data_IF_126252502284
#
_entry.id   IF_126252502284
#
_cell.length_a   1.000
_cell.length_b   1.000
_cell.length_c   1.000
_cell.angle_alpha   90.00
_cell.angle_beta   90.00
_cell.angle_gamma   90.00
#
_symmetry.space_group_name_H-M   'P 1'
#
loop_
_entity.id
_entity.type
_entity.pdbx_description
1 polymer ?
#
# COMPACT_ATOMS: atom_id res chain seq x y z
N UNK A 1 -10.83 -17.51 0.31
CA UNK A 1 -10.71 -16.59 1.05
C UNK A 1 -9.46 -17.05 1.48
N UNK A 2 -8.33 -16.39 1.94
CA UNK A 2 -6.78 -17.45 1.94
C UNK A 2 -6.59 -16.33 3.53
N UNK A 3 -6.32 -17.14 4.10
CA UNK A 3 -5.73 -16.55 5.77
C UNK A 3 -3.65 -16.82 5.67
N UNK A 4 -3.38 -15.65 6.04
CA UNK A 4 -1.77 -15.90 6.33
C UNK A 4 -1.69 -15.50 7.93
N UNK A 5 -1.27 -16.56 8.60
CA UNK A 5 -0.85 -16.80 9.59
C UNK A 5 0.14 -16.76 10.27
N UNK A 6 0.91 -16.23 11.61
CA UNK A 6 2.44 -16.09 11.63
C UNK A 6 2.98 -15.05 12.79
N UNK A 7 3.80 -14.84 12.80
CA UNK A 7 5.04 -14.03 13.87
C UNK A 7 5.03 -12.35 13.09
N UNK A 8 5.40 -11.50 13.68
CA UNK A 8 5.22 -9.82 13.26
C UNK A 8 6.74 -10.38 12.44
N UNK A 9 6.82 -9.80 11.15
CA UNK A 9 7.86 -9.79 10.25
C UNK A 9 7.54 -11.20 9.21
N UNK A 10 7.19 -12.04 9.65
CA UNK A 10 6.85 -13.39 9.28
C UNK A 10 6.51 -13.02 7.41
N UNK A 11 6.67 -11.75 6.66
CA UNK A 11 6.45 -11.95 5.16
C UNK A 11 4.78 -11.80 4.75
N UNK A 12 3.85 -12.23 5.71
CA UNK A 12 2.03 -12.36 5.28
C UNK A 12 1.87 -11.66 4.82
N UNK A 13 2.26 -10.10 4.72
CA UNK A 13 1.77 -8.76 3.91
C UNK A 13 2.52 -8.86 2.25
N UNK A 14 4.08 -9.78 1.92
CA UNK A 14 4.30 -9.55 0.86
C UNK A 14 3.74 -11.36 0.40
N UNK A 15 3.61 -12.38 0.86
CA UNK A 15 2.78 -13.27 0.83
C UNK A 15 1.83 -12.99 0.46
N UNK A 16 0.80 -12.31 0.23
CA UNK A 16 -0.59 -11.96 0.07
C UNK A 16 -0.64 -10.81 -0.72
N UNK A 17 0.46 -10.59 -0.84
CA UNK A 17 0.58 -9.30 -2.08
C UNK A 17 1.36 -10.24 -3.57
N UNK A 18 2.11 -11.00 -3.29
CA UNK A 18 2.04 -11.62 -4.49
C UNK A 18 1.24 -12.83 -5.03
N UNK A 19 0.43 -13.25 -3.86
CA UNK A 19 -0.81 -13.82 -4.37
C UNK A 19 -1.93 -13.26 -5.18
N UNK A 20 -1.90 -11.64 -4.77
CA UNK A 20 -2.89 -10.87 -5.16
C UNK A 20 -2.29 -10.65 -7.00
N UNK A 21 -0.70 -10.41 -7.18
CA UNK A 21 -0.08 -10.29 -8.60
C UNK A 21 -0.38 -11.84 -9.47
N UNK A 22 -0.05 -13.13 -9.05
CA UNK A 22 -0.57 -14.01 -9.30
C UNK A 22 -1.77 -15.04 -10.27
N UNK A 23 -2.60 -14.39 -9.05
CA UNK A 23 -3.89 -14.47 -9.58
C UNK A 23 -4.42 -13.28 -10.69
N UNK A 24 -3.83 -12.37 -10.77
CA UNK A 24 -4.34 -11.04 -11.63
C UNK A 24 -3.33 -11.10 -12.86
N UNK A 25 -2.05 -12.16 -12.66
CA UNK A 25 -1.38 -12.26 -14.23
C UNK A 25 -2.21 -12.58 -15.39
N UNK A 26 -1.87 -12.15 -16.31
CA UNK A 26 -2.44 -11.60 -17.81
C UNK A 26 -1.92 -13.35 -18.26
N UNK A 27 -1.06 -14.61 -17.82
CA UNK A 27 -0.43 -15.24 -17.84
C UNK A 27 -0.25 -16.76 -17.05
N UNK A 28 0.91 -16.93 -16.60
CA UNK A 28 1.27 -18.03 -16.00
C UNK A 28 1.08 -17.47 -13.95
N UNK A 29 1.65 -16.50 -14.11
CA UNK A 29 1.82 -16.07 -12.70
C UNK A 29 3.60 -16.62 -12.40
N UNK A 30 4.25 -16.92 -13.37
CA UNK A 30 5.72 -16.97 -13.55
C UNK A 30 6.61 -15.86 -12.51
N UNK A 31 7.73 -16.04 -11.80
CA UNK A 31 7.98 -14.75 -11.51
C UNK A 31 9.27 -14.26 -12.20
N UNK A 32 8.86 -12.81 -12.39
CA UNK A 32 9.80 -12.00 -13.03
C UNK A 32 8.44 -11.63 -14.20
N UNK A 33 7.66 -12.19 -13.99
CA UNK A 33 6.43 -11.89 -15.35
C UNK A 33 5.95 -10.11 -15.43
N UNK A 34 6.33 -10.18 -16.84
CA UNK A 34 6.43 -8.45 -17.37
C UNK A 34 4.93 -7.95 -17.85
N UNK A 35 4.02 -8.61 -17.79
CA UNK A 35 2.60 -8.38 -18.22
C UNK A 35 2.32 -7.57 -17.44
N UNK A 36 0.90 -6.31 -17.95
CA UNK A 36 0.74 -4.74 -16.98
C UNK A 36 0.01 -5.41 -16.14
N UNK A 37 -0.64 -6.13 -15.96
CA UNK A 37 -1.08 -6.33 -14.46
C UNK A 37 -0.01 -6.77 -12.99
N UNK A 38 1.47 -8.16 -13.95
CA UNK A 38 2.33 -7.98 -13.02
C UNK A 38 2.87 -6.44 -12.73
N UNK A 39 3.58 -5.78 -13.82
CA UNK A 39 3.60 -4.81 -13.61
C UNK A 39 3.44 -3.66 -12.91
N UNK A 40 1.99 -3.78 -13.25
CA UNK A 40 1.16 -2.34 -11.83
C UNK A 40 1.10 -3.55 -10.81
N UNK A 41 1.05 -4.66 -9.95
CA UNK A 41 1.04 -5.49 -8.72
C UNK A 41 2.53 -5.03 -8.32
N UNK A 42 3.39 -5.06 -8.99
CA UNK A 42 5.05 -5.18 -8.68
C UNK A 42 5.01 -3.04 -7.88
N UNK A 43 4.30 -1.85 -8.92
CA UNK A 43 4.28 -0.84 -8.59
C UNK A 43 3.15 -0.51 -7.31
N UNK A 44 2.69 -1.94 -6.97
CA UNK A 44 1.46 -1.69 -6.16
C UNK A 44 0.32 -0.48 -6.18
N UNK A 45 0.23 -0.37 -7.42
CA UNK A 45 -1.16 0.44 -8.51
C UNK A 45 -2.00 0.22 -9.45
N UNK A 46 -1.97 -1.64 -9.11
CA UNK A 46 -2.96 -2.60 -9.87
C UNK A 46 -4.83 -2.25 -8.98
N UNK A 47 -5.18 -1.72 -10.19
CA UNK A 47 -6.45 -0.98 -9.69
C UNK A 47 -7.78 -2.11 -8.91
N UNK A 48 -7.36 -3.24 -9.05
CA UNK A 48 -8.42 -4.24 -8.72
C UNK A 48 -7.77 -4.83 -6.92
N UNK A 49 -6.92 -4.04 -6.31
CA UNK A 49 -6.22 -5.00 -5.29
C UNK A 49 -6.78 -3.60 -4.31
N UNK A 50 -7.16 -3.77 -3.24
CA UNK A 50 -7.92 -3.05 -2.25
C UNK A 50 -6.83 -3.31 -0.54
N UNK A 51 -6.07 -2.35 -0.16
CA UNK A 51 -5.31 -2.98 1.07
C UNK A 51 -5.77 -2.11 2.39
N UNK A 52 -6.77 -2.67 3.15
CA UNK A 52 -6.96 -1.94 4.44
C UNK A 52 -6.08 -2.83 5.43
N UNK A 53 -5.90 -2.10 7.15
CA UNK A 53 -5.87 -2.17 8.10
C UNK A 53 -4.83 -1.69 8.98
N UNK A 54 -4.24 -2.02 10.41
CA UNK A 54 -3.33 -1.84 10.77
C UNK A 54 -1.96 -2.40 10.46
N UNK A 55 -1.07 -1.29 10.54
CA UNK A 55 0.45 -1.83 9.96
C UNK A 55 1.35 -0.60 10.80
N UNK A 56 2.38 -1.35 11.00
CA UNK A 56 3.83 -0.87 12.07
C UNK A 56 4.52 0.25 10.40
N UNK A 57 3.16 0.79 9.36
CA UNK A 57 4.00 1.28 8.18
C UNK A 57 5.08 2.33 7.84
N UNK A 58 4.89 3.22 9.27
CA UNK A 58 6.63 3.95 9.41
C UNK A 58 7.28 3.56 9.92
N UNK A 59 7.67 2.21 10.52
CA UNK A 59 8.97 1.24 11.22
C UNK A 59 9.17 0.76 10.12
N UNK A 60 8.60 0.04 8.83
CA UNK A 60 9.18 -0.14 7.29
C UNK A 60 9.94 0.61 6.48
N UNK A 61 8.84 2.07 6.75
CA UNK A 61 9.16 3.33 5.71
C UNK A 61 10.84 3.90 6.33
N UNK A 62 10.69 3.85 7.78
CA UNK A 62 12.09 4.46 7.77
C UNK A 62 13.28 3.63 7.69
N UNK A 63 12.81 2.02 8.19
CA UNK A 63 13.97 1.38 7.65
C UNK A 63 14.54 1.24 6.62
N UNK A 64 13.86 1.03 5.35
CA UNK A 64 13.82 1.56 3.88
C UNK A 64 14.33 2.49 3.61
N UNK A 65 14.07 3.91 4.59
CA UNK A 65 14.63 5.61 3.99
C UNK A 65 16.33 5.25 4.15
N UNK A 66 16.33 4.62 5.65
CA UNK A 66 17.92 4.49 5.77
C UNK A 66 18.60 3.50 4.90
N UNK A 67 17.79 2.34 4.44
CA UNK A 67 18.66 1.48 3.32
C UNK A 67 18.81 2.44 1.98
N UNK A 68 17.90 3.44 1.70
CA UNK A 68 17.89 4.19 0.27
C UNK A 68 18.92 5.19 0.46
N UNK A 69 19.16 5.76 1.40
CA UNK A 69 20.19 6.87 1.77
C UNK A 69 21.38 6.37 1.89
N UNK A 70 21.86 5.26 2.63
CA UNK A 70 23.15 4.30 2.54
C UNK A 70 23.57 3.74 1.31
N UNK A 71 22.46 3.10 0.70
CA UNK A 71 22.91 1.76 -0.55
C UNK A 71 22.79 2.79 -2.14
N UNK A 72 21.85 3.44 -2.31
CA UNK A 72 21.49 4.87 -3.17
C UNK A 72 21.67 3.33 -4.43
N UNK A 73 20.98 2.22 -4.46
CA UNK A 73 20.81 1.57 -5.67
C UNK A 73 19.32 1.28 -5.80
N UNK A 74 19.20 1.04 -6.94
CA UNK A 74 17.83 0.67 -7.99
C UNK A 74 16.92 -0.79 -6.81
N UNK A 75 17.37 -1.51 -6.38
CA UNK A 75 16.45 -2.17 -5.61
C UNK A 75 16.30 -1.12 -4.14
N UNK A 76 17.12 -0.38 -3.32
CA UNK A 76 16.47 0.35 -2.38
C UNK A 76 15.92 1.44 -2.57
N UNK A 77 15.75 1.87 -4.29
CA UNK A 77 15.08 2.98 -4.48
C UNK A 77 13.53 2.10 -4.26
N UNK A 78 13.28 0.68 -5.34
CA UNK A 78 12.14 -0.31 -5.04
C UNK A 78 11.93 -0.41 -3.99
N UNK A 79 12.63 -0.62 -3.20
CA UNK A 79 11.81 -1.06 -1.59
C UNK A 79 11.35 0.01 -0.94
N UNK A 80 11.80 1.49 -1.13
CA UNK A 80 11.58 2.43 -0.11
C UNK A 80 10.16 3.03 -0.93
N UNK A 81 10.22 3.04 -2.02
CA UNK A 81 9.01 3.42 -2.76
C UNK A 81 7.78 2.46 -2.63
N UNK A 82 7.83 1.17 -2.63
CA UNK A 82 7.17 0.26 -2.24
C UNK A 82 6.25 0.11 -0.78
N UNK A 83 7.23 0.46 0.25
CA UNK A 83 6.09 0.72 1.29
C UNK A 83 6.09 2.02 1.38
N UNK A 84 5.75 3.07 0.78
CA UNK A 84 5.76 4.48 1.05
C UNK A 84 4.65 4.17 -0.09
N UNK A 85 4.26 3.34 -1.07
CA UNK A 85 3.21 3.02 -1.51
C UNK A 85 2.13 2.26 -0.97
N UNK A 86 2.27 1.24 -0.15
CA UNK A 86 1.61 0.64 1.11
C UNK A 86 0.68 1.63 2.13
N UNK A 87 1.50 2.18 2.14
CA UNK A 87 0.71 3.44 2.99
C UNK A 87 -0.43 3.81 2.42
N UNK A 88 -0.01 4.76 0.98
CA UNK A 88 -0.86 5.50 0.05
C UNK A 88 -2.09 4.47 -0.28
N UNK A 89 -1.80 3.20 -0.83
CA UNK A 89 -2.92 2.11 -0.99
C UNK A 89 -3.88 1.77 0.01
N UNK A 90 -3.70 2.53 1.53
CA UNK A 90 -4.94 2.74 2.46
C UNK A 90 -5.93 3.81 2.57
N UNK A 91 -5.52 4.40 1.75
CA UNK A 91 -6.22 5.68 1.28
C UNK A 91 -6.84 5.50 0.38
N UNK A 92 -6.53 4.38 -0.63
CA UNK A 92 -7.69 4.16 -2.01
C UNK A 92 -9.02 4.64 -1.66
N UNK A 93 -9.70 5.60 -2.65
CA UNK A 93 -11.09 6.16 -2.22
C UNK A 93 -11.69 5.25 -2.29
N UNK A 94 -12.07 4.01 -3.22
CA UNK A 94 -13.26 3.29 -2.43
C UNK A 94 -13.33 2.54 -1.31
N UNK A 95 -11.96 3.18 -0.35
CA UNK A 95 -12.21 2.59 1.26
C UNK A 95 -12.76 3.88 1.97
N UNK A 96 -12.87 4.84 1.10
CA UNK A 96 -12.82 6.33 2.13
C UNK A 96 -14.53 6.83 1.69
N UNK A 97 -15.17 7.46 2.93
CA UNK A 97 -16.12 8.70 2.21
C UNK A 97 -14.82 9.92 1.85
N UNK A 98 -15.59 10.55 0.55
CA UNK A 98 -15.49 11.77 0.26
C UNK A 98 -15.76 12.94 1.19
N UNK A 99 -16.21 12.55 2.38
CA UNK A 99 -17.08 13.57 3.27
C UNK A 99 -16.28 12.91 4.56
N UNK A 100 -15.81 11.84 4.69
CA UNK A 100 -14.39 11.68 5.71
C UNK A 100 -13.64 13.35 5.85
N UNK A 101 -13.59 13.50 7.49
CA UNK A 101 -12.37 14.56 7.60
C UNK A 101 -11.29 14.11 7.77
N UNK A 102 -10.77 12.62 8.05
CA UNK A 102 -9.89 12.23 8.24
C UNK A 102 -9.00 11.95 6.61
N UNK A 103 -10.02 11.40 6.00
CA UNK A 103 -9.79 11.35 4.57
C UNK A 103 -9.16 12.86 3.60
N UNK A 104 -10.11 14.14 3.81
CA UNK A 104 -10.07 15.15 3.26
C UNK A 104 -8.76 15.84 3.63
N UNK A 105 -8.42 15.35 5.02
CA UNK A 105 -6.88 15.94 5.61
C UNK A 105 -6.34 14.87 5.04
N UNK A 106 -5.81 13.53 4.68
CA UNK A 106 -5.05 12.73 3.99
C UNK A 106 -4.91 13.67 2.73
N UNK A 107 -5.97 13.83 2.12
CA UNK A 107 -5.85 14.16 0.68
C UNK A 107 -4.48 15.19 0.00
N UNK A 108 -3.98 16.28 0.89
CA UNK A 108 -2.91 16.84 0.57
C UNK A 108 -1.57 16.43 0.81
N UNK A 109 -1.58 15.47 1.71
CA UNK A 109 -0.21 14.97 2.02
C UNK A 109 -0.16 13.54 0.98
N UNK A 110 -1.26 13.11 0.27
CA UNK A 110 -1.17 11.78 -0.80
C UNK A 110 -0.67 12.49 -1.66
N UNK A 111 -1.41 13.93 -2.71
CA UNK A 111 -0.83 14.49 -3.05
C UNK A 111 0.69 14.73 -3.21
N UNK A 112 1.10 15.51 -2.09
CA UNK A 112 2.70 15.66 -1.84
C UNK A 112 3.72 14.40 -1.67
N UNK A 113 3.09 13.58 -1.79
CA UNK A 113 4.02 12.11 -1.40
C UNK A 113 4.04 11.83 -2.87
N UNK A 114 3.00 11.67 -3.79
CA UNK A 114 3.02 11.15 -4.87
C UNK A 114 4.18 12.43 -5.79
N UNK A 115 4.01 13.56 -6.03
CA UNK A 115 5.02 14.34 -6.64
C UNK A 115 6.40 14.02 -6.28
N UNK A 116 6.33 14.26 -4.27
CA UNK A 116 7.75 14.08 -4.02
C UNK A 116 8.38 12.39 -4.84
N UNK A 117 7.76 11.61 -4.55
CA UNK A 117 8.32 10.00 -4.59
C UNK A 117 8.46 9.81 -6.06
N UNK A 118 7.98 10.54 -7.19
CA UNK A 118 8.30 10.00 -8.49
C UNK A 118 9.76 10.11 -8.81
N UNK A 119 10.54 11.74 -7.71
CA UNK A 119 11.60 11.57 -8.38
C UNK A 119 12.88 11.01 -7.75
N UNK A 120 12.52 9.86 -7.10
CA UNK A 120 13.25 8.63 -6.58
C UNK A 120 12.87 7.52 -7.01
N UNK A 121 11.96 7.11 -7.55
CA UNK A 121 11.45 6.05 -8.07
C UNK A 121 12.34 5.15 -8.75
N UNK A 122 12.02 3.95 -8.96
CA UNK A 122 13.23 3.19 -9.51
C UNK A 122 13.72 3.46 -11.14
N UNK A 123 12.67 4.24 -11.62
CA UNK A 123 12.82 4.61 -13.52
C UNK A 123 13.58 6.21 -13.22
N UNK A 124 13.67 6.60 -12.47
CA UNK A 124 14.88 7.70 -12.10
C UNK A 124 16.30 7.40 -11.60
N UNK A 125 16.98 8.67 -11.76
CA UNK A 125 18.16 8.53 -11.72
C UNK A 125 18.02 9.36 -10.16
N UNK A 126 19.09 8.62 -8.77
CA UNK A 126 18.44 9.54 -8.09
C UNK A 126 19.38 10.41 -7.47
N UNK A 127 18.50 11.78 -7.27
CA UNK A 127 19.67 13.07 -6.64
C UNK A 127 20.68 12.87 -5.90
N UNK A 128 21.24 13.57 -6.06
CA UNK A 128 22.67 14.02 -5.15
C UNK A 128 22.49 13.58 -3.28
N UNK A 129 23.06 13.34 -2.96
CA UNK A 129 23.10 12.64 -1.46
C UNK A 129 22.44 13.64 -0.52
N UNK A 130 22.75 14.97 -0.37
CA UNK A 130 21.91 16.23 0.68
C UNK A 130 20.67 16.41 -0.67
N UNK A 131 20.87 16.15 -1.21
CA UNK A 131 18.79 16.63 -1.95
C UNK A 131 18.24 15.29 -1.42
N UNK A 132 19.06 14.07 -1.73
CA UNK A 132 18.03 12.55 -1.56
C UNK A 132 17.51 12.56 0.03
N UNK A 133 18.31 13.12 0.72
CA UNK A 133 18.35 13.24 1.94
C UNK A 133 17.25 14.24 2.59
N UNK A 134 16.94 15.65 1.60
CA UNK A 134 15.86 16.49 2.36
C UNK A 134 14.78 15.36 1.33
N UNK A 135 14.48 15.19 0.02
CA UNK A 135 13.56 14.39 0.04
C UNK A 135 13.32 13.30 0.76
N UNK A 136 14.01 12.37 0.90
CA UNK A 136 13.32 11.84 1.66
C UNK A 136 13.11 11.84 2.86
N UNK A 137 13.58 12.80 3.49
CA UNK A 137 13.05 13.69 5.40
C UNK A 137 11.63 13.74 4.87
N UNK A 138 11.40 15.03 3.61
CA UNK A 138 9.82 15.40 3.13
C UNK A 138 8.96 14.45 2.92
N UNK A 139 9.09 13.47 2.86
CA UNK A 139 8.47 12.08 2.47
C UNK A 139 8.03 11.40 3.57
N UNK A 140 8.86 11.10 4.60
CA UNK A 140 8.77 11.00 5.79
C UNK A 140 7.95 11.39 6.59
N UNK A 141 7.92 12.57 6.73
CA UNK A 141 7.21 13.68 7.29
C UNK A 141 5.94 13.38 6.66
N UNK A 142 5.34 13.75 5.58
CA UNK A 142 4.15 13.44 4.97
C UNK A 142 3.29 12.32 5.05
N UNK A 143 3.73 11.33 4.73
CA UNK A 143 4.33 9.62 6.39
C UNK A 143 3.94 9.76 7.35
N UNK A 144 4.21 10.66 8.13
CA UNK A 144 3.88 10.49 9.44
C UNK A 144 2.76 11.21 9.74
N UNK A 145 2.29 12.25 8.82
CA UNK A 145 0.71 13.04 8.72
C UNK A 145 -0.17 11.72 8.28
N UNK A 146 0.02 11.26 7.15
CA UNK A 146 -0.76 10.28 6.80
C UNK A 146 -1.11 9.04 7.75
N UNK A 147 -0.11 8.16 8.47
CA UNK A 147 -0.17 7.20 9.12
C UNK A 147 -1.15 7.80 10.02
N UNK A 148 -0.79 8.63 10.66
CA UNK A 148 -1.25 9.43 12.22
C UNK A 148 -3.22 9.34 11.71
N UNK A 149 -3.57 9.31 10.86
CA UNK A 149 -4.87 9.45 10.11
C UNK A 149 -5.39 8.21 10.12
N UNK A 150 -4.77 7.33 10.04
CA UNK A 150 -5.12 5.74 9.91
C UNK A 150 -6.23 4.93 10.98
N UNK A 151 -7.28 4.64 11.26
CA UNK A 151 -7.81 3.74 12.23
C UNK A 151 -6.75 3.13 12.92
N UNK A 152 -6.46 3.50 14.67
CA UNK A 152 -5.79 2.66 15.56
C UNK A 152 -6.47 1.38 15.57
N UNK A 153 -5.62 -0.10 15.28
CA UNK A 153 -5.97 -1.19 15.90
C UNK A 153 -7.27 -1.72 15.57
N UNK A 154 -8.62 -1.81 14.35
CA UNK A 154 -9.20 -1.91 13.89
C UNK A 154 -9.23 -1.50 12.21
N UNK A 155 -9.86 -2.18 11.50
CA UNK A 155 -10.59 -1.97 10.25
C UNK A 155 -12.57 -1.38 10.07
N UNK A 156 -12.48 0.03 10.08
CA UNK A 156 -13.93 0.27 10.81
C UNK A 156 -14.84 -0.54 9.55
N UNK A 157 -15.99 -1.01 9.98
CA UNK A 157 -17.46 -1.28 9.36
C UNK A 157 -17.70 -0.43 8.00
N UNK A 158 -17.52 0.84 8.03
CA UNK A 158 -17.88 1.45 7.19
C UNK A 158 -16.52 1.31 5.64
N UNK A 159 -15.68 0.95 6.26
CA UNK A 159 -14.49 0.38 5.01
C UNK A 159 -15.21 -0.76 4.94
N UNK A 160 -15.52 -2.28 5.41
CA UNK A 160 -15.93 -3.10 5.13
C UNK A 160 -17.42 -3.10 4.21
N UNK A 161 -17.96 -2.35 4.50
CA UNK A 161 -19.13 -2.14 3.79
C UNK A 161 -18.76 -1.84 2.54
N UNK A 162 -18.26 -0.74 1.97
CA UNK A 162 -17.49 0.10 1.10
C UNK A 162 -16.70 -1.37 0.33
N UNK A 163 -15.94 -2.14 0.90
CA UNK A 163 -15.55 -2.74 0.34
C UNK A 163 -16.64 -4.32 -0.22
N UNK A 164 -17.58 -4.19 0.79
CA UNK A 164 -18.58 -5.05 -0.08
C UNK A 164 -19.30 -4.78 -1.25
N UNK A 165 -19.34 -3.42 -1.39
CA UNK A 165 -19.97 -2.90 -2.56
C UNK A 165 -19.40 -2.48 -3.98
N UNK A 166 -17.93 -2.35 -3.55
CA UNK A 166 -16.63 -2.24 -4.55
C UNK A 166 -16.34 -3.79 -5.04
N UNK A 167 -16.30 -4.71 -4.62
CA UNK A 167 -16.61 -6.25 -4.98
C UNK A 167 -17.62 -6.42 -5.84
N UNK A 168 -18.94 -5.89 -5.83
CA UNK A 168 -19.73 -5.99 -6.78
C UNK A 168 -19.69 -5.20 -8.17
N UNK A 169 -19.20 -4.30 -7.60
CA UNK A 169 -18.64 -3.71 -9.45
C UNK A 169 -18.42 -4.68 -10.13
N UNK A 170 -18.15 -4.19 -11.59
CA UNK A 170 -17.74 -5.27 -12.97
C UNK A 170 -16.31 -4.69 -12.63
N UNK A 171 -15.51 -5.49 -13.11
CA UNK A 171 -14.02 -5.57 -12.90
C UNK A 171 -13.46 -6.06 -14.62
N UNK A 172 -13.61 -6.02 -15.70
CA UNK A 172 -13.22 -5.84 -17.11
C UNK A 172 -12.56 -6.90 -17.23
N UNK A 173 -12.73 -8.66 -16.32
CA UNK A 173 -11.81 -9.37 -16.85
C UNK A 173 -10.92 -9.82 -15.64
N UNK A 174 -10.42 -8.59 -14.56
CA UNK A 174 -9.64 -9.10 -13.91
C UNK A 174 -10.23 -9.55 -12.68
N UNK A 175 -9.40 -10.28 -11.43
CA UNK A 175 -9.66 -10.65 -10.04
C UNK A 175 -9.38 -9.61 -9.30
N UNK A 176 -10.72 -9.39 -8.44
CA UNK A 176 -10.48 -8.58 -7.28
C UNK A 176 -10.02 -8.88 -6.12
N UNK A 177 -9.16 -8.60 -5.47
CA UNK A 177 -8.26 -9.00 -4.18
C UNK A 177 -8.66 -7.78 -3.41
N UNK A 178 -8.77 -8.60 -2.19
CA UNK A 178 -9.64 -7.65 -1.15
C UNK A 178 -8.16 -8.01 0.44
N UNK A 179 -7.14 -7.44 0.41
CA UNK A 179 -6.23 -7.43 2.01
C UNK A 179 -6.87 -6.69 2.96
N UNK A 180 -7.17 -7.90 4.19
CA UNK A 180 -7.03 -7.03 5.60
C UNK A 180 -6.31 -7.75 6.41
N UNK A 181 -5.27 -6.80 6.56
CA UNK A 181 -4.46 -6.83 7.49
C UNK A 181 -4.94 -6.62 9.28
N UNK A 182 -4.59 -7.52 10.01
CA UNK A 182 -4.32 -7.78 11.65
C UNK A 182 -6.20 -8.02 11.45
N UNK A 183 -6.81 -9.08 10.41
CA UNK A 183 -8.08 -9.51 11.15
C UNK A 183 -8.14 -9.76 11.70
N UNK A 184 -8.03 -10.10 12.68
CA UNK A 184 -7.94 -10.60 13.98
C UNK A 184 -8.47 -9.96 15.31
N UNK A 185 -8.50 -8.61 14.67
CA UNK A 185 -8.52 -7.32 15.39
C UNK A 185 -10.17 -6.86 14.91
N UNK A 186 -10.67 -7.39 13.74
CA UNK A 186 -11.87 -6.98 13.45
C UNK A 186 -13.08 -7.06 14.76
N UNK A 187 -13.67 -6.21 15.05
CA UNK A 187 -14.95 -6.05 15.89
C UNK A 187 -15.71 -7.01 15.14
N UNK A 188 -16.89 -7.48 16.26
CA UNK A 188 -18.02 -8.70 15.65
C UNK A 188 -18.51 -7.95 14.59
N UNK A 189 -19.11 -6.75 14.89
CA UNK A 189 -19.76 -6.22 14.13
C UNK A 189 -19.37 -5.95 12.47
N UNK A 190 -17.78 -5.32 12.14
CA UNK A 190 -17.06 -5.40 11.25
C UNK A 190 -16.80 -6.80 11.08
N UNK A 191 -16.57 -8.31 11.28
CA UNK A 191 -16.91 -9.71 10.85
C UNK A 191 -18.01 -9.85 10.00
N UNK A 192 -19.33 -9.25 10.46
CA UNK A 192 -20.52 -9.40 10.55
C UNK A 192 -21.37 -8.88 8.99
N UNK A 193 -20.38 -7.65 8.36
CA UNK A 193 -20.88 -7.60 7.53
C UNK A 193 -20.29 -7.59 6.22
N UNK A 194 -19.90 -8.57 5.90
CA UNK A 194 -19.29 -9.03 5.14
C UNK A 194 -20.69 -9.68 3.78
#
# INVERSE_FOLDING_TARGET
>A
MYAFFGEPYSGKLTAALELARVVNCEFTGEWGCSCKSCTQSLSLQHPYTLLTGSRYSMLEINQSADFLINERSRSSQFVFTRNVRKLIKRFNEDLWDKEDNKYKKAVSSLNNIEEILYLIEPTQNLPAEKKLQSTVKKILTECGKLANELPKGNIPISQIRKISNWVRRSSSGNKKVVILERAELMQDSSRNAF
#
